data_IF_410870646682
#
_entry.id   IF_410870646682
#
_cell.length_a   1.000
_cell.length_b   1.000
_cell.length_c   1.000
_cell.angle_alpha   90.00
_cell.angle_beta   90.00
_cell.angle_gamma   90.00
#
_symmetry.space_group_name_H-M   'P 1'
#
loop_
_entity.id
_entity.type
_entity.pdbx_description
1 polymer ?
#
# COMPACT_ATOMS: atom_id res chain seq x y z
N UNK A 1 25.94 1.55 1.15
CA UNK A 1 24.94 0.95 1.37
C UNK A 1 24.10 1.09 -0.21
N UNK A 2 23.14 -0.08 -0.23
CA UNK A 2 22.61 -0.39 -1.71
C UNK A 2 21.10 0.82 -1.88
N UNK A 3 21.28 1.20 -2.41
CA UNK A 3 20.05 2.25 -3.10
C UNK A 3 18.87 1.38 -3.46
N UNK A 4 17.55 2.02 -4.11
CA UNK A 4 16.62 1.20 -3.97
C UNK A 4 16.80 0.70 -5.38
N UNK A 5 16.93 1.99 -5.76
CA UNK A 5 17.20 1.56 -7.42
C UNK A 5 18.16 0.40 -7.43
N UNK A 6 19.29 0.65 -7.09
CA UNK A 6 20.32 -0.80 -7.14
C UNK A 6 19.87 -1.92 -7.00
N UNK A 7 18.89 -2.36 -5.50
CA UNK A 7 18.42 -3.54 -5.11
C UNK A 7 16.99 -3.85 -7.05
N UNK A 8 16.46 -3.01 -6.90
CA UNK A 8 15.64 -3.15 -8.25
C UNK A 8 16.14 -3.55 -9.24
N UNK A 9 17.43 -2.95 -9.78
CA UNK A 9 18.34 -3.79 -10.52
C UNK A 9 19.03 -4.72 -10.38
N UNK A 10 19.25 -5.63 -9.11
CA UNK A 10 20.02 -6.90 -8.90
C UNK A 10 18.80 -7.79 -8.68
N UNK A 11 16.79 -7.32 -8.65
CA UNK A 11 16.52 -8.67 -8.18
C UNK A 11 15.65 -8.77 -9.61
N UNK A 12 15.20 -10.05 -10.09
CA UNK A 12 15.18 -10.15 -11.19
C UNK A 12 13.68 -9.43 -11.59
N UNK A 13 13.52 -9.19 -12.98
CA UNK A 13 12.19 -9.08 -13.24
C UNK A 13 11.22 -9.93 -13.58
N UNK A 14 10.01 -9.68 -12.89
CA UNK A 14 9.14 -10.78 -13.11
C UNK A 14 7.85 -10.69 -13.82
N UNK A 15 6.79 -10.97 -14.89
CA UNK A 15 5.68 -11.14 -15.51
C UNK A 15 4.95 -11.72 -13.86
N UNK A 16 4.20 -10.32 -13.36
CA UNK A 16 3.40 -10.65 -12.17
C UNK A 16 2.27 -11.29 -12.27
N UNK A 17 1.77 -11.84 -13.45
CA UNK A 17 0.83 -12.41 -13.85
C UNK A 17 1.16 -13.83 -14.10
N UNK A 18 2.08 -14.38 -14.67
CA UNK A 18 2.33 -15.28 -14.40
C UNK A 18 3.16 -16.06 -13.41
N UNK A 19 3.05 -15.19 -12.29
CA UNK A 19 3.59 -15.43 -10.95
C UNK A 19 2.47 -15.35 -10.03
N UNK A 20 1.19 -14.97 -10.41
CA UNK A 20 -0.34 -14.86 -10.10
C UNK A 20 -0.82 -16.01 -9.90
N UNK A 21 -0.65 -16.73 -11.28
CA UNK A 21 -1.28 -17.76 -11.75
C UNK A 21 -0.53 -18.92 -11.07
N UNK A 22 0.08 -18.94 -10.36
CA UNK A 22 0.74 -20.63 -9.87
C UNK A 22 0.43 -20.17 -8.18
N UNK A 23 0.24 -19.25 -7.57
CA UNK A 23 -0.94 -18.87 -6.36
C UNK A 23 -1.93 -19.06 -6.20
N UNK A 24 -2.67 -19.16 -4.14
CA UNK A 24 -3.82 -19.65 -4.73
C UNK A 24 -4.30 -18.29 -4.25
N UNK A 25 -5.16 -17.94 -4.68
CA UNK A 25 -5.80 -16.62 -4.06
C UNK A 25 -7.03 -16.53 -3.09
N UNK A 26 -6.99 -16.02 -2.39
CA UNK A 26 -8.33 -16.01 -1.36
C UNK A 26 -9.00 -14.87 -0.86
N UNK A 27 -10.60 -14.61 -0.98
CA UNK A 27 -10.61 -13.31 -0.70
C UNK A 27 -10.85 -13.06 1.11
N UNK A 28 -10.13 -11.67 0.83
CA UNK A 28 -9.60 -11.38 2.60
C UNK A 28 -10.41 -9.89 2.95
N UNK A 29 -11.09 -9.47 4.33
CA UNK A 29 -11.44 -8.61 4.23
C UNK A 29 -10.48 -7.45 5.17
N UNK A 30 -10.15 -6.23 5.03
CA UNK A 30 -9.41 -5.60 5.90
C UNK A 30 -10.62 -5.79 7.13
N UNK A 31 -9.60 -5.15 8.46
CA UNK A 31 -10.04 -5.32 9.51
C UNK A 31 -10.59 -3.84 9.75
N UNK A 32 -11.35 -3.92 10.87
CA UNK A 32 -12.31 -2.55 10.97
C UNK A 32 -11.47 -1.63 11.43
N UNK A 33 -10.80 -0.68 10.70
CA UNK A 33 -10.15 0.60 11.48
C UNK A 33 -10.86 1.86 11.44
N UNK A 34 -9.82 2.64 12.07
CA UNK A 34 -10.49 4.21 12.23
C UNK A 34 -8.89 4.76 12.19
N UNK A 35 -9.13 5.68 10.88
CA UNK A 35 -8.46 6.82 10.78
C UNK A 35 -9.22 8.30 10.91
N UNK A 36 -7.65 8.81 11.70
CA UNK A 36 -8.20 10.27 12.60
C UNK A 36 -7.59 11.05 11.09
N UNK A 37 -8.47 11.70 11.37
CA UNK A 37 -7.90 13.17 10.71
C UNK A 37 -6.99 14.08 11.18
N UNK A 38 -5.75 14.37 10.67
CA UNK A 38 -4.86 15.69 11.24
C UNK A 38 -4.92 17.03 10.48
N UNK A 39 -5.56 17.83 10.87
CA UNK A 39 -5.23 19.32 9.71
C UNK A 39 -3.85 19.60 9.87
N UNK A 40 -3.36 19.59 8.70
CA UNK A 40 -1.95 19.91 8.81
C UNK A 40 -0.51 19.09 8.76
N UNK A 41 -1.22 17.54 8.96
CA UNK A 41 -0.41 16.77 8.88
C UNK A 41 0.94 16.57 8.00
N UNK A 42 1.65 16.36 8.40
CA UNK A 42 3.33 16.19 7.32
C UNK A 42 3.48 14.65 7.62
N UNK A 43 3.75 14.20 6.33
CA UNK A 43 4.52 13.07 6.43
C UNK A 43 5.56 12.86 6.96
N UNK A 44 6.02 11.74 7.97
CA UNK A 44 7.19 11.25 8.64
C UNK A 44 7.01 12.10 10.14
N UNK A 45 5.74 12.72 10.40
CA UNK A 45 5.55 13.58 11.87
C UNK A 45 4.26 12.85 12.18
N UNK A 46 3.19 11.95 11.39
CA UNK A 46 1.64 11.93 11.69
C UNK A 46 2.01 10.52 12.32
N UNK A 47 1.04 10.08 14.07
CA UNK A 47 1.28 9.01 14.16
C UNK A 47 0.38 7.98 13.44
N UNK A 48 0.19 6.57 13.83
CA UNK A 48 0.05 5.75 13.25
C UNK A 48 -1.78 5.72 13.09
N UNK A 49 -2.70 5.37 12.14
CA UNK A 49 -3.70 5.61 12.08
C UNK A 49 -4.41 7.26 12.34
N UNK A 50 -3.80 7.81 11.11
CA UNK A 50 -4.23 8.79 11.03
C UNK A 50 -3.85 9.37 9.38
N UNK A 51 -4.53 10.17 8.76
CA UNK A 51 -4.70 11.20 7.87
C UNK A 51 -4.50 12.60 7.49
N UNK A 52 -4.19 13.18 6.73
CA UNK A 52 -4.47 14.33 6.31
C UNK A 52 -4.68 14.41 4.97
N UNK A 53 -5.06 16.02 4.88
CA UNK A 53 -5.12 16.39 3.23
C UNK A 53 -4.21 17.24 2.71
N UNK A 54 -3.62 16.97 1.44
CA UNK A 54 -1.74 17.18 1.19
C UNK A 54 -3.06 19.03 0.78
N UNK A 55 -1.59 19.90 1.20
CA UNK A 55 -2.48 21.57 0.58
C UNK A 55 -1.53 22.03 -0.29
N UNK A 56 -0.37 20.93 -0.68
CA UNK A 56 0.82 21.37 -1.19
C UNK A 56 1.27 19.88 -2.24
N UNK A 57 1.94 20.35 -3.58
CA UNK A 57 2.62 18.99 -4.27
C UNK A 57 3.81 18.89 -3.09
N UNK A 58 3.97 17.25 -2.78
CA UNK A 58 4.96 16.96 -2.37
C UNK A 58 5.27 15.63 -2.40
N UNK A 59 6.58 15.19 -2.40
CA UNK A 59 7.02 13.78 -2.18
C UNK A 59 6.61 12.54 -0.82
N UNK A 60 6.35 11.75 -1.14
CA UNK A 60 5.48 10.75 0.22
C UNK A 60 6.20 9.88 -0.28
N UNK A 61 7.47 9.55 0.35
CA UNK A 61 8.45 7.60 0.61
C UNK A 61 7.30 7.04 1.70
N UNK A 62 7.59 5.70 1.17
CA UNK A 62 6.56 4.37 1.60
C UNK A 62 7.98 3.43 2.53
N UNK A 63 7.84 3.62 3.67
CA UNK A 63 8.54 3.05 4.37
C UNK A 63 7.93 1.74 5.14
N UNK A 64 8.58 0.51 4.70
CA UNK A 64 7.49 -0.44 5.93
C UNK A 64 8.64 -0.99 6.41
N UNK A 65 7.99 -2.00 7.74
CA UNK A 65 8.72 -2.75 8.63
C UNK A 65 10.06 -3.32 8.18
N UNK A 66 10.32 -3.84 6.80
CA UNK A 66 10.84 -4.48 6.24
C UNK A 66 12.13 -3.38 5.11
N UNK A 67 11.76 -2.16 5.12
CA UNK A 67 12.82 -1.40 4.63
C UNK A 67 11.68 -0.03 3.80
N UNK A 68 12.51 0.42 2.67
CA UNK A 68 11.86 1.15 1.93
C UNK A 68 11.53 0.45 0.83
N UNK A 69 9.65 0.78 0.20
CA UNK A 69 8.85 0.52 -0.33
C UNK A 69 9.06 0.48 -1.95
N UNK A 70 8.32 2.21 -1.79
CA UNK A 70 8.29 2.99 -2.86
C UNK A 70 8.30 4.81 -2.35
N UNK A 71 8.29 5.44 -3.28
CA UNK A 71 7.81 6.70 -3.51
C UNK A 71 7.23 7.38 -4.51
N UNK A 72 6.07 8.06 -3.70
CA UNK A 72 4.91 8.76 -4.58
C UNK A 72 5.01 10.36 -4.13
N UNK A 73 4.04 11.01 -5.48
CA UNK A 73 4.22 12.52 -4.97
C UNK A 73 2.44 12.65 -4.74
N UNK A 74 2.17 13.29 -3.85
CA UNK A 74 0.83 13.91 -3.57
C UNK A 74 0.99 14.83 -3.95
N UNK A 75 0.02 15.25 -4.84
CA UNK A 75 -1.16 16.35 -5.41
C UNK A 75 -1.98 17.16 -4.57
N UNK A 76 -1.77 18.43 -4.50
CA UNK A 76 -3.01 19.07 -3.43
C UNK A 76 -4.25 18.43 -3.97
N UNK A 77 -4.87 18.44 -2.85
CA UNK A 77 -6.03 17.51 -2.39
C UNK A 77 -5.64 16.12 -1.84
N UNK A 78 -5.01 15.45 -2.66
CA UNK A 78 -4.38 13.86 -2.22
C UNK A 78 -4.37 13.79 -0.69
N UNK A 79 -4.51 12.60 -0.60
CA UNK A 79 -4.45 12.29 0.91
C UNK A 79 -3.50 11.37 1.24
N UNK A 80 -2.96 12.09 2.91
CA UNK A 80 -1.28 11.25 2.79
C UNK A 80 -2.14 10.51 3.62
N UNK A 81 -1.96 9.00 4.38
CA UNK A 81 -1.72 8.45 5.18
C UNK A 81 -0.61 8.06 5.79
N UNK A 82 -1.01 8.18 7.51
CA UNK A 82 -0.07 7.04 8.55
C UNK A 82 -0.57 5.67 8.34
N UNK A 83 -0.33 4.71 8.23
CA UNK A 83 -0.82 3.06 8.18
C UNK A 83 -0.66 2.58 9.78
N UNK A 84 -0.85 1.83 10.12
CA UNK A 84 -1.16 0.89 11.25
C UNK A 84 0.90 0.82 11.70
N UNK A 85 1.71 0.60 10.98
CA UNK A 85 3.26 0.66 11.03
C UNK A 85 3.53 2.17 11.51
N UNK A 86 3.36 2.94 10.79
CA UNK A 86 3.30 4.35 10.80
C UNK A 86 3.86 4.74 9.31
N UNK A 87 3.95 4.09 8.44
CA UNK A 87 4.37 3.90 7.01
C UNK A 87 3.27 4.99 6.05
N UNK A 88 4.08 5.53 5.89
CA UNK A 88 3.14 6.66 4.86
C UNK A 88 2.99 6.20 3.65
N UNK A 89 1.98 6.52 3.01
CA UNK A 89 1.17 6.35 1.35
C UNK A 89 0.25 7.48 1.21
N UNK A 90 0.54 7.70 -0.41
CA UNK A 90 -0.72 8.42 -0.93
C UNK A 90 -2.43 7.68 -1.57
N UNK A 91 -2.91 8.27 -1.33
CA UNK A 91 -4.25 7.98 -1.89
C UNK A 91 -4.68 9.23 -2.97
N UNK A 92 -5.31 8.77 -3.97
CA UNK A 92 -5.66 10.10 -4.67
C UNK A 92 -6.82 10.39 -4.54
N UNK A 93 -7.08 12.00 -4.86
CA UNK A 93 -8.70 12.15 -3.81
C UNK A 93 -9.87 11.84 -4.90
N UNK A 94 -9.71 10.88 -6.10
CA UNK A 94 -10.55 10.85 -6.74
C UNK A 94 -10.76 9.19 -6.36
N UNK A 95 -9.83 8.37 -5.97
CA UNK A 95 -9.78 7.22 -5.13
C UNK A 95 -10.55 6.93 -3.84
N UNK A 96 -10.54 8.04 -2.76
CA UNK A 96 -10.94 7.79 -1.57
C UNK A 96 -11.96 7.26 -1.19
N UNK A 97 -13.35 7.67 -2.34
CA UNK A 97 -14.40 7.44 -1.85
C UNK A 97 -14.73 5.97 -2.07
N UNK A 98 -14.11 5.46 -2.79
CA UNK A 98 -13.98 3.87 -3.58
C UNK A 98 -13.59 2.89 -2.45
N UNK A 99 -12.34 3.70 -1.64
CA UNK A 99 -11.26 2.44 -0.68
C UNK A 99 -11.93 2.83 0.84
N UNK A 100 -12.28 3.67 1.04
CA UNK A 100 -12.78 4.54 2.50
C UNK A 100 -14.10 4.77 2.33
N UNK A 101 -14.86 4.78 3.51
CA UNK A 101 -16.39 5.11 4.10
C UNK A 101 -15.87 6.46 5.15
N UNK A 102 -16.53 7.60 5.16
CA UNK A 102 -16.93 8.75 6.06
C UNK A 102 -16.31 9.46 5.56
N UNK A 103 -16.44 10.53 6.02
CA UNK A 103 -16.03 11.89 5.32
C UNK A 103 -14.67 12.80 6.06
N UNK A 104 -13.95 13.16 4.14
CA UNK A 104 -12.85 14.02 5.06
C UNK A 104 -12.85 15.10 5.85
N UNK A 105 -11.65 15.17 6.94
CA UNK A 105 -12.29 16.27 8.08
C UNK A 105 -12.80 15.65 9.38
N UNK A 106 -12.72 13.86 9.06
CA UNK A 106 -13.47 13.08 10.28
C UNK A 106 -12.82 11.91 10.32
N UNK A 107 -13.76 11.36 11.00
CA UNK A 107 -12.73 9.70 11.02
C UNK A 107 -13.31 8.99 9.64
N UNK A 108 -12.76 8.23 8.96
CA UNK A 108 -12.68 7.67 7.86
C UNK A 108 -12.08 5.67 7.99
N UNK A 109 -12.82 4.94 7.53
CA UNK A 109 -12.45 3.78 7.60
C UNK A 109 -12.40 2.82 6.54
N UNK A 110 -11.70 2.21 6.34
CA UNK A 110 -11.72 1.05 5.04
C UNK A 110 -12.72 0.25 4.46
N UNK A 111 -12.56 0.76 3.24
CA UNK A 111 -13.71 -0.15 2.99
C UNK A 111 -13.90 -1.88 2.78
N UNK A 112 -15.14 -2.63 3.09
CA UNK A 112 -15.32 -3.74 3.57
C UNK A 112 -15.26 -4.91 2.44
N UNK A 113 -15.13 -4.54 0.90
CA UNK A 113 -15.60 -5.46 0.48
C UNK A 113 -13.82 -6.54 0.43
N UNK A 114 -14.23 -7.80 0.05
CA UNK A 114 -13.06 -8.18 -0.01
C UNK A 114 -12.04 -8.62 -1.29
N UNK A 115 -11.05 -8.25 -0.99
CA UNK A 115 -9.58 -8.29 -1.85
C UNK A 115 -9.20 -9.53 -1.96
N UNK A 116 -8.84 -10.55 -3.44
CA UNK A 116 -8.07 -11.39 -3.58
C UNK A 116 -6.71 -11.40 -2.90
N UNK A 117 -6.02 -12.28 -2.25
CA UNK A 117 -5.14 -12.29 -2.06
C UNK A 117 -4.33 -13.06 -1.74
N UNK A 118 -3.07 -13.64 -1.98
CA UNK A 118 -2.34 -14.48 -1.63
C UNK A 118 -0.93 -14.49 -1.28
N UNK A 119 -0.47 -15.46 -0.30
CA UNK A 119 1.07 -15.43 0.54
C UNK A 119 2.24 -15.68 -0.42
N UNK A 120 3.09 -14.76 -1.02
CA UNK A 120 3.72 -15.07 -1.91
C UNK A 120 5.29 -15.64 -0.95
N UNK A 121 5.60 -16.93 -1.20
CA UNK A 121 6.86 -17.63 -0.92
C UNK A 121 8.20 -17.81 -1.61
N UNK A 122 8.22 -17.34 -3.47
CA UNK A 122 9.20 -17.66 -4.11
C UNK A 122 10.42 -16.53 -3.88
N UNK A 123 11.19 -16.32 -4.87
CA UNK A 123 12.03 -15.53 -4.26
C UNK A 123 12.09 -14.45 -4.80
N UNK A 124 12.92 -12.88 -3.83
CA UNK A 124 12.48 -11.90 -4.29
C UNK A 124 12.54 -11.62 -5.77
N UNK A 125 11.51 -10.20 -6.35
CA UNK A 125 11.23 -10.36 -8.00
C UNK A 125 10.18 -9.17 -7.41
N UNK A 126 10.93 -7.89 -8.86
CA UNK A 126 10.57 -7.01 -9.34
C UNK A 126 9.29 -7.18 -10.25
N UNK A 127 8.47 -6.09 -9.95
CA UNK A 127 7.22 -6.19 -10.55
C UNK A 127 6.50 -4.41 -10.40
N UNK A 128 5.73 -4.48 -11.46
CA UNK A 128 5.24 -2.72 -11.48
C UNK A 128 3.72 -2.77 -10.92
N UNK A 129 3.50 -2.21 -10.19
CA UNK A 129 2.00 -2.01 -9.52
C UNK A 129 0.99 -1.37 -10.37
N UNK A 130 -0.05 -1.61 -10.41
CA UNK A 130 -1.27 -0.83 -11.22
C UNK A 130 -1.17 0.74 -11.68
N UNK A 131 -0.50 1.45 -10.77
CA UNK A 131 0.23 2.86 -10.57
C UNK A 131 1.18 2.89 -11.52
N UNK A 132 2.05 2.29 -12.35
CA UNK A 132 3.05 2.19 -12.51
C UNK A 132 4.26 2.04 -12.02
N UNK A 133 4.46 2.07 -10.34
CA UNK A 133 5.37 2.29 -9.57
C UNK A 133 6.28 0.80 -9.60
N UNK A 134 7.52 0.52 -9.46
CA UNK A 134 8.09 -0.74 -9.16
C UNK A 134 8.25 -0.98 -7.96
N UNK A 135 7.31 -2.05 -7.45
CA UNK A 135 7.79 -2.82 -6.42
C UNK A 135 8.32 -4.11 -6.19
N UNK A 136 8.76 -4.93 -5.35
CA UNK A 136 9.96 -5.84 -4.49
C UNK A 136 8.62 -6.21 -3.82
N UNK A 137 8.43 -7.42 -3.92
CA UNK A 137 8.26 -8.51 -3.59
C UNK A 137 8.85 -10.23 -2.99
N UNK A 138 8.81 -9.54 -1.95
CA UNK A 138 9.47 -11.24 -1.34
C UNK A 138 8.81 -12.01 -0.42
N UNK A 139 9.21 -13.13 0.27
CA UNK A 139 9.14 -14.15 0.42
C UNK A 139 8.24 -13.91 2.01
N UNK A 140 7.43 -14.11 2.14
CA UNK A 140 6.42 -13.94 3.66
C UNK A 140 5.78 -12.61 3.38
N UNK A 141 5.75 -11.89 2.25
CA UNK A 141 4.63 -10.97 1.54
C UNK A 141 3.55 -11.77 0.97
N UNK A 142 2.42 -10.62 0.72
CA UNK A 142 1.41 -11.21 0.24
C UNK A 142 1.15 -10.08 -1.10
N UNK A 143 0.49 -10.33 -2.03
CA UNK A 143 0.30 -9.91 -3.53
C UNK A 143 -1.07 -10.29 -3.15
N UNK A 144 -1.81 -8.91 -3.78
CA UNK A 144 -3.13 -8.70 -3.87
C UNK A 144 -3.50 -8.02 -5.18
N UNK A 145 -4.85 -8.45 -5.60
CA UNK A 145 -4.86 -8.33 -6.87
C UNK A 145 -5.45 -7.36 -6.94
N UNK A 146 -5.72 -6.24 -7.74
CA UNK A 146 -6.39 -4.56 -7.78
C UNK A 146 -7.61 -5.14 -7.72
N UNK A 147 -8.56 -4.32 -7.10
CA UNK A 147 -10.02 -4.08 -7.42
C UNK A 147 -10.71 -3.68 -8.18
N UNK A 148 -10.18 -3.08 -9.10
CA UNK A 148 -10.09 -2.52 -10.70
C UNK A 148 -9.54 -3.49 -11.55
N UNK A 149 -9.31 -4.33 -11.14
CA UNK A 149 -8.71 -5.63 -12.24
C UNK A 149 -7.73 -5.65 -13.07
N UNK A 150 -6.75 -4.10 -12.70
CA UNK A 150 -5.81 -3.65 -13.79
C UNK A 150 -4.01 -4.16 -13.22
N UNK A 151 -4.11 -5.25 -12.23
CA UNK A 151 -3.57 -5.98 -11.92
C UNK A 151 -2.88 -6.25 -10.24
N UNK A 152 -1.75 -6.18 -9.98
CA UNK A 152 -1.51 -6.52 -8.92
C UNK A 152 -0.66 -6.33 -7.64
N UNK A 153 -0.29 -5.92 -6.70
CA UNK A 153 0.30 -5.08 -5.61
C UNK A 153 0.58 -5.88 -4.53
N UNK A 154 1.88 -5.35 -3.87
CA UNK A 154 2.38 -6.21 -2.44
C UNK A 154 1.74 -5.47 -1.75
N UNK A 155 1.65 -6.02 -0.25
CA UNK A 155 1.66 -5.30 0.85
C UNK A 155 2.60 -6.70 1.97
N UNK A 156 3.68 -5.97 2.66
CA UNK A 156 4.43 -6.09 3.41
C UNK A 156 3.72 -7.16 4.64
N UNK A 157 4.50 -8.24 4.97
CA UNK A 157 3.86 -8.83 5.92
C UNK A 157 3.51 -8.27 7.54
N UNK A 158 3.83 -8.05 7.52
CA UNK A 158 3.17 -7.06 9.41
C UNK A 158 2.53 -6.12 8.81
N UNK A 159 2.48 -5.35 7.91
CA UNK A 159 1.48 -4.39 7.46
C UNK A 159 0.23 -4.62 7.06
N UNK A 160 0.37 -6.02 6.28
CA UNK A 160 -0.93 -6.77 6.42
C UNK A 160 -1.43 -7.81 7.30
N UNK A 161 -0.85 -8.16 8.32
CA UNK A 161 -1.26 -8.83 9.39
C UNK A 161 -1.78 -7.24 10.19
N UNK A 162 -1.44 -6.75 10.24
CA UNK A 162 -2.31 -5.47 11.20
C UNK A 162 -3.46 -4.91 10.39
N UNK A 163 -3.66 -5.25 9.11
CA UNK A 163 -4.47 -4.36 8.04
C UNK A 163 -5.78 -4.89 7.70
N UNK A 164 -5.70 -6.55 7.63
CA UNK A 164 -6.52 -7.31 6.98
C UNK A 164 -6.68 -8.59 7.87
N UNK A 165 -7.13 -9.05 7.78
CA UNK A 165 -8.07 -10.27 8.84
C UNK A 165 -7.56 -11.45 7.96
N UNK A 166 -6.97 -12.67 9.48
CA UNK A 166 -5.83 -13.57 8.63
C UNK A 166 -6.19 -14.25 7.40
N UNK A 167 -5.75 -14.88 6.79
CA UNK A 167 -6.21 -15.60 5.50
C UNK A 167 -6.96 -17.24 5.83
#
# INVERSE_FOLDING_TARGET
MIKLKNILNEVANADINQIASTLAFKPVTKQKLVYKYIDGGKPGSMPPMTYTKSTIQQPVVTITTDGKETQNTADVGDIIFSGATGENYVIKAAKLPKLYNGNVGGDIYPEQSPRQVALYTGEPVTFKAPWGEDMVIKPGDYLVKDPANTGYYRIAKVEFEKTYNPL
#
